data_IF_168981612829
#
_entry.id   IF_168981612829
#
_cell.length_a   1.000
_cell.length_b   1.000
_cell.length_c   1.000
_cell.angle_alpha   90.00
_cell.angle_beta   90.00
_cell.angle_gamma   90.00
#
_symmetry.space_group_name_H-M   'P 1'
#
loop_
_entity.id
_entity.type
_entity.pdbx_description
1 polymer ?
#
# COMPACT_ATOMS: atom_id res chain seq x y z
N UNK A 1 -7.16 -32.39 -13.19
CA UNK A 1 -8.14 -32.30 -12.35
C UNK A 1 -8.57 -30.45 -13.09
N UNK A 2 -9.37 -30.40 -14.01
CA UNK A 2 -9.27 -29.62 -14.91
C UNK A 2 -9.26 -28.36 -14.71
N UNK A 3 -8.58 -27.10 -15.35
CA UNK A 3 -9.09 -25.71 -15.17
C UNK A 3 -10.74 -25.46 -15.06
N UNK A 4 -11.32 -24.76 -13.78
CA UNK A 4 -12.62 -24.42 -13.99
C UNK A 4 -12.45 -23.53 -15.37
N UNK A 5 -12.84 -23.59 -16.61
CA UNK A 5 -12.88 -23.15 -18.01
C UNK A 5 -13.62 -21.40 -17.75
N UNK A 6 -12.87 -20.55 -17.21
CA UNK A 6 -13.58 -19.30 -17.46
C UNK A 6 -14.66 -18.44 -19.08
N UNK A 7 -14.02 -19.81 -20.29
CA UNK A 7 -14.35 -19.46 -21.07
C UNK A 7 -15.74 -18.60 -21.44
N UNK A 8 -16.68 -18.85 -20.60
CA UNK A 8 -18.26 -18.39 -20.87
C UNK A 8 -18.09 -16.76 -20.51
N UNK A 9 -17.18 -16.40 -20.15
CA UNK A 9 -16.94 -14.86 -20.09
C UNK A 9 -15.99 -14.04 -21.01
N UNK A 10 -15.30 -15.01 -21.51
CA UNK A 10 -14.65 -14.45 -23.29
C UNK A 10 -16.07 -13.96 -24.15
N UNK A 11 -17.10 -14.36 -23.91
CA UNK A 11 -18.70 -14.77 -24.36
C UNK A 11 -18.65 -12.69 -24.91
N UNK A 12 -18.42 -12.64 -23.26
CA UNK A 12 -19.05 -11.28 -22.95
C UNK A 12 -18.41 -9.97 -23.45
N UNK A 13 -18.70 -9.26 -23.99
CA UNK A 13 -17.93 -7.75 -24.51
C UNK A 13 -17.60 -6.33 -23.13
N UNK A 14 -17.99 -6.64 -22.38
CA UNK A 14 -17.52 -6.11 -21.14
C UNK A 14 -16.82 -6.80 -20.87
N UNK A 15 -15.49 -5.68 -20.39
CA UNK A 15 -14.20 -6.19 -19.28
C UNK A 15 -14.43 -6.79 -18.06
N UNK A 16 -13.75 -7.74 -17.90
CA UNK A 16 -14.35 -8.75 -16.72
C UNK A 16 -12.58 -9.05 -16.11
N UNK A 17 -12.22 -9.03 -14.74
CA UNK A 17 -11.04 -9.65 -14.50
C UNK A 17 -11.59 -10.28 -13.15
N UNK A 18 -11.02 -11.54 -12.76
CA UNK A 18 -11.18 -11.95 -11.50
C UNK A 18 -9.66 -12.26 -10.51
N UNK A 19 -9.82 -11.17 -9.84
CA UNK A 19 -8.50 -10.83 -8.86
C UNK A 19 -8.29 -11.82 -7.53
N UNK A 20 -7.20 -12.37 -7.06
CA UNK A 20 -7.23 -12.67 -6.00
C UNK A 20 -7.05 -11.74 -4.55
N UNK A 21 -8.03 -11.27 -3.73
CA UNK A 21 -7.99 -10.39 -2.53
C UNK A 21 -6.84 -10.74 -1.77
N UNK A 22 -6.16 -12.12 -1.37
CA UNK A 22 -5.01 -12.53 -0.67
C UNK A 22 -4.01 -11.74 -1.26
N UNK A 23 -3.37 -12.46 -2.91
CA UNK A 23 -2.07 -12.23 -3.24
C UNK A 23 -2.36 -11.22 -4.38
N UNK A 24 -3.30 -10.43 -4.78
CA UNK A 24 -3.15 -9.33 -5.30
C UNK A 24 -2.88 -10.31 -6.95
N UNK A 25 -3.28 -10.80 -7.51
CA UNK A 25 -2.86 -11.37 -8.35
C UNK A 25 -4.36 -11.65 -9.47
N UNK A 26 -4.11 -11.12 -10.44
CA UNK A 26 -5.46 -11.30 -11.86
C UNK A 26 -4.82 -12.95 -11.88
N UNK A 27 -6.30 -13.64 -11.53
CA UNK A 27 -6.26 -14.79 -11.83
C UNK A 27 -6.85 -15.14 -13.33
N UNK A 28 -7.66 -14.54 -13.84
CA UNK A 28 -8.13 -14.24 -15.27
C UNK A 28 -8.97 -13.05 -15.78
N UNK A 29 -8.48 -12.61 -17.28
CA UNK A 29 -8.81 -11.45 -17.49
C UNK A 29 -9.73 -12.18 -18.78
N UNK A 30 -10.72 -11.56 -18.89
CA UNK A 30 -11.63 -12.09 -20.13
C UNK A 30 -11.05 -11.04 -21.58
N UNK A 31 -11.47 -11.86 -23.08
CA UNK A 31 -11.00 -11.16 -23.86
C UNK A 31 -10.91 -9.56 -24.52
N UNK A 32 -11.90 -8.92 -24.03
CA UNK A 32 -12.07 -7.45 -23.98
C UNK A 32 -11.19 -6.82 -22.77
N UNK A 33 -10.85 -7.54 -21.57
CA UNK A 33 -10.24 -7.08 -20.30
C UNK A 33 -9.07 -7.14 -20.80
N UNK A 34 -8.41 -8.04 -21.73
CA UNK A 34 -6.75 -7.93 -22.34
C UNK A 34 -6.10 -7.19 -23.21
N UNK A 35 -7.74 -6.97 -23.94
CA UNK A 35 -7.49 -6.10 -25.21
C UNK A 35 -7.04 -4.38 -24.09
N UNK A 36 -7.63 -4.19 -23.35
CA UNK A 36 -7.67 -2.78 -22.38
C UNK A 36 -6.00 -2.91 -22.06
N UNK A 37 -6.27 -4.00 -21.42
CA UNK A 37 -5.04 -3.59 -20.22
C UNK A 37 -3.87 -3.94 -20.75
N UNK A 38 -3.57 -4.19 -22.00
CA UNK A 38 -2.39 -4.76 -23.02
C UNK A 38 -1.49 -5.01 -22.00
N UNK A 39 -0.19 -4.45 -21.80
CA UNK A 39 0.79 -5.21 -20.85
C UNK A 39 0.85 -5.09 -19.21
N UNK A 40 -0.13 -3.96 -18.96
CA UNK A 40 -0.16 -3.21 -17.98
C UNK A 40 -0.05 -4.70 -16.74
N UNK A 41 0.10 -4.84 -15.44
CA UNK A 41 -0.01 -5.08 -14.53
C UNK A 41 -1.17 -4.39 -13.74
N UNK A 42 -1.70 -5.50 -12.48
CA UNK A 42 -2.72 -5.70 -11.80
C UNK A 42 -2.13 -4.17 -11.27
N UNK A 43 -1.05 -4.17 -10.66
CA UNK A 43 -0.66 -2.50 -10.12
C UNK A 43 -0.75 -1.30 -10.74
N UNK A 44 -0.11 -1.75 -12.10
CA UNK A 44 0.05 -0.57 -13.06
C UNK A 44 -1.87 -0.09 -13.20
N UNK A 45 -2.98 -0.95 -13.21
CA UNK A 45 -4.39 -0.95 -13.75
C UNK A 45 -4.90 0.06 -12.59
N UNK A 46 -4.37 -0.37 -11.03
CA UNK A 46 -4.89 0.58 -9.88
C UNK A 46 -4.28 1.82 -9.28
N UNK A 47 -3.14 1.78 -9.58
CA UNK A 47 -2.26 2.78 -9.55
C UNK A 47 -1.27 3.24 -10.37
N UNK A 48 -2.12 3.53 -11.95
CA UNK A 48 -1.76 4.74 -12.77
C UNK A 48 -2.31 5.93 -12.48
N UNK A 49 -1.99 6.81 -13.60
CA UNK A 49 -2.65 8.14 -12.92
C UNK A 49 -4.09 8.04 -13.32
N UNK A 50 -5.02 7.80 -13.55
CA UNK A 50 -5.96 7.82 -14.11
C UNK A 50 -6.84 7.29 -12.30
N UNK A 51 -5.31 6.52 -11.63
CA UNK A 51 -7.18 5.39 -10.61
C UNK A 51 -7.15 6.09 -9.48
N UNK A 52 -8.35 5.24 -9.00
CA UNK A 52 -8.89 6.03 -7.75
C UNK A 52 -9.89 4.67 -7.05
N UNK A 53 -9.41 4.85 -6.22
CA UNK A 53 -9.94 3.58 -5.50
C UNK A 53 -10.54 3.83 -3.69
N UNK A 54 -11.24 3.22 -3.37
CA UNK A 54 -11.86 3.52 -1.44
C UNK A 54 -10.89 2.68 -0.98
N UNK A 55 -9.94 1.45 -1.61
CA UNK A 55 -8.95 0.39 -0.70
C UNK A 55 -7.79 0.97 -1.25
N UNK A 56 -6.41 0.49 -0.45
CA UNK A 56 -5.48 0.41 -1.56
C UNK A 56 -5.09 -1.12 -1.34
N UNK A 57 -5.74 -1.91 -0.20
CA UNK A 57 -5.64 -3.42 -0.09
C UNK A 57 -6.79 -3.76 -0.50
N UNK A 58 -6.95 -4.74 -1.58
CA UNK A 58 -8.15 -5.69 -2.05
C UNK A 58 -8.82 -6.84 -0.86
N UNK A 59 -7.96 -6.87 0.12
CA UNK A 59 -8.58 -7.95 1.08
C UNK A 59 -9.53 -7.21 1.78
N UNK A 60 -9.19 -6.24 2.21
CA UNK A 60 -10.11 -5.16 2.82
C UNK A 60 -11.47 -4.91 2.31
N UNK A 61 -11.69 -5.33 1.38
CA UNK A 61 -12.94 -4.47 0.19
C UNK A 61 -13.94 -6.67 0.44
N UNK A 62 -13.15 -7.56 0.91
CA UNK A 62 -13.95 -8.75 1.29
C UNK A 62 -14.96 -8.82 2.41
N UNK A 63 -15.12 -7.94 3.15
CA UNK A 63 -16.62 -7.83 4.18
C UNK A 63 -17.21 -7.09 3.71
N UNK A 64 -16.67 -5.55 3.09
CA UNK A 64 -17.69 -5.16 2.18
C UNK A 64 -18.77 -5.57 1.38
N UNK A 65 -18.13 -6.60 0.15
CA UNK A 65 -18.40 -7.24 -0.46
C UNK A 65 -19.46 -8.26 0.18
N UNK A 66 -19.49 -8.90 0.51
CA UNK A 66 -19.89 -10.25 1.77
C UNK A 66 -21.50 -9.04 2.11
N UNK A 67 -21.65 -7.86 2.36
CA UNK A 67 -22.59 -7.23 2.90
C UNK A 67 -23.36 -6.40 1.27
N UNK A 68 -23.18 -6.75 0.53
CA UNK A 68 -23.75 -6.38 -0.64
C UNK A 68 -23.62 -4.69 -0.64
N UNK A 69 -22.10 -3.98 -0.46
CA UNK A 69 -21.96 -2.37 -0.65
C UNK A 69 -21.65 -2.19 -2.14
N UNK A 70 -22.19 -1.05 -2.48
CA UNK A 70 -21.59 -0.79 -3.88
C UNK A 70 -20.19 -0.52 -4.17
N UNK A 71 -19.11 -1.42 -4.77
CA UNK A 71 -17.78 -0.19 -4.60
C UNK A 71 -17.55 -0.28 -6.00
N UNK A 72 -17.24 0.52 -6.39
CA UNK A 72 -16.64 1.12 -7.68
C UNK A 72 -15.64 1.36 -7.67
N UNK A 73 -14.08 1.14 -8.60
CA UNK A 73 -13.36 1.51 -8.75
C UNK A 73 -13.03 1.99 -10.17
N UNK A 74 -11.40 3.19 -10.08
CA UNK A 74 -11.48 3.40 -11.45
C UNK A 74 -10.29 3.19 -11.90
N UNK A 75 -9.69 2.69 -12.89
CA UNK A 75 -8.62 2.14 -13.12
C UNK A 75 -8.10 2.66 -14.08
N UNK A 76 -6.71 3.06 -14.44
CA UNK A 76 -5.96 3.34 -15.36
C UNK A 76 -5.59 2.26 -16.41
N UNK A 77 -6.44 2.07 -17.53
CA UNK A 77 -6.38 1.69 -18.93
C UNK A 77 -6.06 1.45 -20.18
N UNK A 78 -5.52 1.01 -20.87
CA UNK A 78 -4.81 0.98 -22.54
C UNK A 78 -5.75 1.15 -23.17
N UNK A 79 -6.35 1.94 -24.17
CA UNK A 79 -6.93 2.28 -25.57
C UNK A 79 -6.25 2.84 -26.42
N UNK A 80 -5.89 2.16 -27.51
CA UNK A 80 -5.38 2.36 -28.77
C UNK A 80 -3.97 3.08 -28.44
N UNK A 81 -3.23 2.53 -27.49
CA UNK A 81 -1.81 3.23 -26.60
C UNK A 81 -2.31 4.48 -26.19
N UNK A 82 -3.12 4.51 -25.77
CA UNK A 82 -3.26 5.88 -24.70
C UNK A 82 -4.15 5.22 -23.41
N UNK A 83 -3.52 5.92 -21.82
CA UNK A 83 -4.13 5.93 -21.04
C UNK A 83 -5.26 6.33 -20.65
N UNK A 84 -6.51 5.57 -20.32
CA UNK A 84 -7.83 5.85 -20.04
C UNK A 84 -8.41 5.41 -18.72
N UNK A 85 -9.41 5.92 -18.22
CA UNK A 85 -9.69 5.99 -17.16
C UNK A 85 -11.07 4.82 -17.47
N UNK A 86 -11.44 3.56 -16.62
CA UNK A 86 -12.13 2.29 -16.91
C UNK A 86 -12.58 2.56 -14.78
N UNK A 87 -14.20 2.83 -14.90
CA UNK A 87 -14.75 2.44 -13.77
C UNK A 87 -15.32 0.97 -13.95
N UNK A 88 -14.55 0.24 -12.58
CA UNK A 88 -14.99 -0.81 -12.25
C UNK A 88 -15.82 -1.32 -11.33
N UNK A 89 -17.32 -1.82 -11.00
CA UNK A 89 -18.00 -2.24 -10.72
C UNK A 89 -17.28 -3.26 -9.69
N UNK A 90 -17.18 -3.62 -8.86
CA UNK A 90 -16.74 -4.85 -7.44
C UNK A 90 -17.66 -5.94 -7.72
N UNK A 91 -17.72 -7.01 -7.58
CA UNK A 91 -18.60 -7.78 -6.79
C UNK A 91 -17.41 -9.54 -6.22
N UNK A 92 -18.25 -9.89 -5.07
CA UNK A 92 -17.37 -11.53 -4.33
C UNK A 92 -17.86 -12.41 -5.54
N UNK A 93 -17.13 -13.21 -5.81
CA UNK A 93 -17.24 -14.56 -6.38
C UNK A 93 -16.27 -15.67 -5.50
N UNK A 94 -16.94 -17.09 -5.65
CA UNK A 94 -16.38 -18.06 -4.70
C UNK A 94 -15.62 -19.01 -6.17
N UNK A 95 -14.32 -19.29 -6.07
CA UNK A 95 -14.23 -20.05 -7.33
C UNK A 95 -13.05 -21.11 -6.35
N UNK A 96 -13.24 -22.63 -6.78
CA UNK A 96 -12.52 -23.80 -6.21
C UNK A 96 -11.15 -23.71 -7.64
N UNK A 97 -10.18 -23.98 -7.08
CA UNK A 97 -9.27 -23.41 -6.16
C UNK A 97 -8.98 -22.61 -5.15
N UNK A 98 -9.26 -21.18 -5.58
CA UNK A 98 -8.74 -19.80 -5.39
C UNK A 98 -9.48 -19.01 -4.03
N UNK A 99 -10.94 -19.96 -3.87
CA UNK A 99 -11.57 -19.32 -2.65
C UNK A 99 -12.50 -18.09 -2.97
N UNK A 100 -12.26 -17.45 -2.35
CA UNK A 100 -13.00 -15.73 -2.41
C UNK A 100 -12.36 -15.18 -3.85
N UNK A 101 -12.54 -14.64 -4.83
CA UNK A 101 -12.21 -13.75 -5.62
C UNK A 101 -12.90 -12.41 -5.48
N UNK A 102 -12.60 -11.33 -6.17
CA UNK A 102 -12.90 -10.12 -6.41
C UNK A 102 -13.29 -10.19 -8.12
N UNK A 103 -14.32 -10.03 -8.28
CA UNK A 103 -15.01 -9.86 -9.79
C UNK A 103 -14.22 -8.06 -10.16
N UNK A 104 -13.94 -7.62 -11.25
CA UNK A 104 -14.27 -6.54 -11.37
C UNK A 104 -15.01 -6.47 -12.94
N UNK A 105 -15.74 -5.41 -12.73
CA UNK A 105 -16.26 -5.42 -14.34
C UNK A 105 -16.92 -4.28 -14.43
N UNK A 106 -15.87 -3.50 -15.84
CA UNK A 106 -16.11 -2.68 -16.80
C UNK A 106 -17.00 -1.91 -16.92
N UNK A 107 -17.51 -0.78 -16.54
CA UNK A 107 -18.66 0.12 -16.71
C UNK A 107 -18.46 0.58 -18.25
N UNK A 108 -18.59 0.21 -19.01
CA UNK A 108 -18.65 1.11 -20.13
C UNK A 108 -19.29 1.84 -20.43
N UNK A 109 -18.96 3.52 -20.25
CA UNK A 109 -19.73 4.17 -20.90
C UNK A 109 -21.05 4.25 -22.13
N UNK A 110 -21.45 3.05 -22.95
CA UNK A 110 -22.58 3.34 -23.68
C UNK A 110 -23.96 2.89 -22.66
N UNK A 111 -23.80 4.04 -22.40
CA UNK A 111 -25.54 4.86 -22.54
C UNK A 111 -25.59 6.18 -21.76
N UNK A 112 -25.25 7.40 -21.73
CA UNK A 112 -25.77 8.67 -21.91
C UNK A 112 -25.56 9.03 -23.46
N UNK A 113 -25.60 9.08 -24.37
CA UNK A 113 -25.79 9.19 -25.88
C UNK A 113 -27.02 9.47 -26.31
N UNK A 114 -27.89 10.23 -24.84
CA UNK A 114 -29.00 10.89 -25.11
C UNK A 114 -29.33 12.37 -24.28
N UNK A 115 -27.82 12.52 -23.76
CA UNK A 115 -28.52 13.97 -23.07
C UNK A 115 -26.89 14.69 -23.38
N UNK A 116 -27.60 15.61 -24.11
CA UNK A 116 -26.47 16.94 -24.56
C UNK A 116 -26.52 17.37 -23.60
N UNK A 117 -25.33 17.78 -22.79
CA UNK A 117 -25.13 18.57 -21.31
C UNK A 117 -25.78 19.92 -21.67
N UNK A 118 -27.29 20.33 -21.43
CA UNK A 118 -27.74 21.14 -21.79
C UNK A 118 -26.52 22.62 -20.76
N UNK A 119 -26.28 23.75 -21.58
CA UNK A 119 -25.37 24.42 -20.92
C UNK A 119 -26.40 24.76 -19.75
N UNK A 120 -26.11 24.73 -18.69
CA UNK A 120 -26.39 24.72 -17.10
C UNK A 120 -26.71 26.46 -17.44
N UNK A 121 -27.85 27.12 -17.46
CA UNK A 121 -27.94 28.29 -16.83
C UNK A 121 -27.14 28.89 -15.31
N UNK A 122 -26.43 29.78 -15.63
CA UNK A 122 -25.52 30.04 -14.43
C UNK A 122 -25.85 30.26 -12.91
N UNK A 123 -25.56 28.68 -12.27
CA UNK A 123 -26.37 28.21 -11.19
C UNK A 123 -26.41 28.98 -10.34
N UNK A 124 -27.41 29.47 -9.94
CA UNK A 124 -27.73 30.39 -8.63
C UNK A 124 -28.27 30.08 -7.64
N UNK A 125 -27.69 29.89 -6.07
CA UNK A 125 -27.94 29.32 -4.68
C UNK A 125 -29.34 30.20 -4.77
N UNK A 126 -30.19 29.77 -4.37
CA UNK A 126 -31.56 30.64 -3.97
C UNK A 126 -31.35 30.29 -2.38
N UNK A 127 -31.35 31.94 -1.88
CA UNK A 127 -30.98 32.32 -0.50
C UNK A 127 -32.62 31.29 0.51
N UNK A 128 -33.11 31.32 0.35
CA UNK A 128 -34.67 30.93 1.16
C UNK A 128 -34.67 29.32 0.51
N UNK A 129 -34.53 28.14 2.00
CA UNK A 129 -35.37 26.69 1.30
C UNK A 129 -34.32 25.52 2.10
N UNK A 130 -35.17 24.46 1.95
CA UNK A 130 -34.18 23.79 2.88
C UNK A 130 -32.86 23.19 2.54
N UNK A 131 -33.07 23.20 0.98
CA UNK A 131 -31.22 22.90 0.36
C UNK A 131 -30.58 23.57 0.90
N UNK A 132 -30.88 25.08 0.81
CA UNK A 132 -29.68 26.12 0.79
C UNK A 132 -29.09 25.84 2.12
N UNK A 133 -29.98 25.70 3.14
CA UNK A 133 -29.69 25.50 5.01
C UNK A 133 -28.86 24.18 5.22
N UNK A 134 -29.31 22.98 4.49
CA UNK A 134 -28.75 21.74 4.48
C UNK A 134 -27.27 22.10 4.29
N UNK A 135 -27.27 22.48 2.88
CA UNK A 135 -25.64 22.67 2.49
C UNK A 135 -24.74 23.49 3.29
N UNK A 136 -25.36 24.42 3.77
CA UNK A 136 -24.81 25.46 4.26
C UNK A 136 -24.39 25.51 5.76
N UNK A 137 -24.90 24.74 6.37
CA UNK A 137 -25.04 24.55 7.70
C UNK A 137 -24.45 23.08 7.83
N UNK A 138 -24.19 22.04 6.84
CA UNK A 138 -23.52 21.11 7.10
C UNK A 138 -22.09 21.31 7.65
N UNK A 139 -21.50 20.42 8.72
CA UNK A 139 -20.84 20.44 9.28
C UNK A 139 -19.42 19.64 8.01
N UNK A 140 -19.98 19.08 7.30
CA UNK A 140 -19.02 18.41 6.16
C UNK A 140 -18.40 19.06 4.92
N UNK A 141 -16.92 19.43 4.80
CA UNK A 141 -16.75 20.31 3.41
C UNK A 141 -17.82 19.76 2.07
N UNK A 142 -18.56 20.37 1.41
CA UNK A 142 -19.42 19.89 0.64
C UNK A 142 -19.27 21.34 -0.82
N UNK A 143 -18.69 20.75 -1.83
CA UNK A 143 -18.48 21.66 -3.43
C UNK A 143 -19.72 21.18 -3.79
N UNK A 144 -20.24 21.89 -5.04
CA UNK A 144 -20.80 21.94 -6.44
C UNK A 144 -20.07 22.26 -7.00
N UNK A 145 -19.97 21.13 -7.95
CA UNK A 145 -19.19 20.68 -9.50
C UNK A 145 -20.28 21.03 -10.89
N UNK A 146 -19.56 21.50 -11.85
CA UNK A 146 -20.32 21.65 -13.03
C UNK A 146 -19.23 20.50 -13.80
N UNK A 147 -19.15 19.24 -13.48
CA UNK A 147 -17.96 18.86 -14.78
C UNK A 147 -18.36 19.50 -16.36
N UNK A 148 -19.37 20.15 -16.68
CA UNK A 148 -19.71 20.59 -18.50
C UNK A 148 -19.00 21.55 -18.53
N UNK A 149 -18.25 22.27 -17.08
CA UNK A 149 -17.51 23.60 -17.07
C UNK A 149 -16.14 23.49 -16.44
N UNK A 150 -15.44 22.53 -17.62
CA UNK A 150 -14.03 21.91 -17.10
C UNK A 150 -13.74 21.60 -15.54
N UNK A 151 -14.92 20.85 -14.86
CA UNK A 151 -14.84 20.55 -13.36
C UNK A 151 -14.73 22.34 -12.70
N UNK A 152 -15.74 23.03 -13.21
CA UNK A 152 -15.91 24.03 -12.01
C UNK A 152 -16.41 24.23 -10.86
N UNK A 153 -16.13 25.02 -9.48
CA UNK A 153 -17.14 24.54 -8.97
C UNK A 153 -17.61 26.18 -8.65
N UNK A 154 -19.25 25.75 -8.33
CA UNK A 154 -20.01 26.60 -9.03
C UNK A 154 -20.72 26.94 -7.49
N UNK A 155 -20.67 26.21 -6.59
CA UNK A 155 -20.66 26.27 -5.34
C UNK A 155 -19.58 25.68 -3.95
N UNK A 156 -19.75 26.29 -2.70
CA UNK A 156 -19.55 25.66 -1.33
C UNK A 156 -19.69 26.08 -0.37
N UNK A 157 -19.67 25.00 0.81
CA UNK A 157 -20.19 25.97 1.94
C UNK A 157 -19.52 25.81 2.38
N UNK A 158 -20.03 26.43 3.74
CA UNK A 158 -19.06 27.18 5.01
C UNK A 158 -17.85 26.26 5.49
N UNK A 159 -17.84 24.75 5.44
CA UNK A 159 -17.43 23.98 6.21
C UNK A 159 -16.18 23.73 5.01
N UNK A 160 -16.32 23.90 3.55
CA UNK A 160 -15.55 23.73 2.91
C UNK A 160 -14.42 25.06 2.57
N UNK A 161 -15.30 26.43 2.72
CA UNK A 161 -14.39 27.23 2.62
C UNK A 161 -13.93 27.56 3.71
N UNK A 162 -13.92 27.00 4.78
CA UNK A 162 -12.86 26.65 6.21
C UNK A 162 -12.06 25.62 6.09
N UNK A 163 -12.25 24.31 5.54
CA UNK A 163 -11.56 23.47 5.28
C UNK A 163 -10.22 24.01 4.21
N UNK A 164 -10.46 24.27 3.06
CA UNK A 164 -9.94 24.72 2.16
C UNK A 164 -9.29 26.29 1.96
N UNK A 165 -9.40 27.12 3.11
CA UNK A 165 -8.84 28.14 3.21
C UNK A 165 -9.19 29.37 2.29
N UNK A 166 -10.28 29.26 1.18
CA UNK A 166 -10.59 30.41 -0.18
C UNK A 166 -11.73 30.92 0.31
N UNK A 167 -11.74 31.94 -0.23
CA UNK A 167 -13.22 32.86 0.06
C UNK A 167 -13.96 32.13 -0.55
N UNK A 168 -15.57 32.36 -0.59
CA UNK A 168 -16.68 31.87 -1.17
C UNK A 168 -16.41 32.21 -3.12
N UNK A 169 -16.00 33.74 -3.45
CA UNK A 169 -16.13 34.50 -4.47
C UNK A 169 -14.61 33.24 -5.47
N UNK A 170 -13.81 33.22 -4.64
CA UNK A 170 -11.94 32.61 -4.99
C UNK A 170 -12.47 30.91 -5.22
N UNK A 171 -13.01 30.28 -4.20
CA UNK A 171 -13.46 28.75 -4.71
C UNK A 171 -14.75 28.59 -5.93
N UNK A 172 -15.14 29.62 -5.78
CA UNK A 172 -16.06 29.45 -7.21
C UNK A 172 -15.93 29.87 -8.51
N UNK A 173 -14.87 30.46 -8.61
CA UNK A 173 -14.23 30.93 -9.19
C UNK A 173 -12.48 29.72 -10.08
N UNK A 174 -12.54 28.56 -9.25
CA UNK A 174 -11.52 27.57 -9.48
C UNK A 174 -12.24 26.35 -9.99
N UNK A 175 -11.65 25.47 -10.56
CA UNK A 175 -11.78 24.39 -11.06
C UNK A 175 -11.21 23.46 -10.32
N UNK A 176 -11.36 21.98 -10.48
CA UNK A 176 -11.67 20.73 -9.01
C UNK A 176 -9.87 20.94 -9.69
N UNK A 177 -9.37 20.65 -10.72
CA UNK A 177 -7.80 20.36 -10.76
C UNK A 177 -7.14 21.50 -10.30
N UNK A 178 -7.46 22.16 -10.00
CA UNK A 178 -6.49 23.59 -9.52
C UNK A 178 -6.07 23.38 -7.76
N UNK A 179 -7.50 22.55 -7.08
CA UNK A 179 -7.42 21.77 -5.62
C UNK A 179 -6.95 20.53 -5.18
N UNK A 180 -6.45 19.75 -6.70
CA UNK A 180 -6.14 18.17 -6.52
C UNK A 180 -4.65 18.46 -7.13
N UNK A 181 -4.35 17.22 -6.42
CA UNK A 181 -2.40 17.51 -6.55
C UNK A 181 -2.52 16.79 -7.99
N UNK A 182 -3.67 16.04 -8.43
CA UNK A 182 -3.35 15.47 -9.60
C UNK A 182 -3.64 16.65 -11.26
N UNK A 183 -3.57 17.16 -11.15
CA UNK A 183 -3.41 18.65 -11.91
C UNK A 183 -4.78 18.49 -12.84
N UNK A 184 -4.69 18.44 -14.43
CA UNK A 184 -5.58 17.92 -15.03
C UNK A 184 -6.01 16.85 -15.36
N UNK A 185 -4.85 15.94 -14.77
CA UNK A 185 -5.45 14.45 -15.00
C UNK A 185 -6.59 13.78 -14.17
N UNK A 186 -7.01 15.06 -13.02
CA UNK A 186 -8.26 14.29 -12.45
C UNK A 186 -9.24 14.16 -13.46
N UNK A 187 -9.48 15.50 -14.89
CA UNK A 187 -10.62 15.39 -15.26
C UNK A 187 -11.20 14.60 -16.08
N UNK A 188 -10.48 13.15 -16.42
CA UNK A 188 -10.86 12.01 -17.12
C UNK A 188 -11.63 11.34 -15.91
N UNK A 189 -11.05 10.99 -14.87
CA UNK A 189 -11.35 10.57 -13.31
C UNK A 189 -12.87 11.06 -12.60
N UNK A 190 -13.09 11.99 -13.14
CA UNK A 190 -14.26 13.18 -12.36
C UNK A 190 -15.71 12.87 -13.54
N UNK A 191 -15.16 12.35 -14.90
CA UNK A 191 -15.85 12.31 -15.94
C UNK A 191 -16.41 10.92 -15.95
N UNK A 192 -15.71 10.00 -15.58
CA UNK A 192 -16.16 8.59 -15.28
C UNK A 192 -16.57 8.87 -13.91
N UNK A 193 -16.54 9.56 -12.87
CA UNK A 193 -17.25 9.71 -11.49
C UNK A 193 -18.74 10.18 -11.70
N UNK A 194 -19.03 11.02 -12.50
CA UNK A 194 -19.95 12.09 -13.02
C UNK A 194 -21.31 11.05 -13.75
N UNK A 195 -20.50 9.74 -14.18
CA UNK A 195 -21.57 8.87 -15.24
C UNK A 195 -21.88 7.86 -14.23
N UNK A 196 -21.18 7.56 -12.72
CA UNK A 196 -21.96 6.73 -12.05
C UNK A 196 -23.22 7.01 -11.17
N UNK A 197 -23.63 6.39 -10.94
CA UNK A 197 -24.94 6.28 -9.54
C UNK A 197 -24.42 7.03 -8.36
N UNK A 198 -25.23 7.58 -7.24
CA UNK A 198 -24.55 8.00 -6.09
C UNK A 198 -24.54 7.00 -5.38
N UNK A 199 -24.04 6.81 -4.45
CA UNK A 199 -23.98 5.50 -3.27
C UNK A 199 -22.83 4.87 -3.16
N UNK A 200 -22.53 4.81 -4.25
CA UNK A 200 -20.91 4.34 -4.36
C UNK A 200 -19.75 4.53 -3.21
N UNK A 201 -18.60 3.99 -2.61
CA UNK A 201 -17.56 3.81 -1.62
C UNK A 201 -17.25 5.11 -2.11
N UNK A 202 -16.01 6.10 -1.26
CA UNK A 202 -15.62 7.35 -1.57
C UNK A 202 -14.49 6.66 -2.35
N UNK A 203 -14.21 7.85 -3.01
CA UNK A 203 -12.54 7.62 -3.68
C UNK A 203 -11.62 8.27 -2.65
N UNK A 204 -10.17 8.10 -3.07
CA UNK A 204 -9.17 8.93 -2.15
C UNK A 204 -8.85 9.85 -3.19
N UNK A 205 -8.24 10.96 -2.61
CA UNK A 205 -7.21 11.82 -3.51
C UNK A 205 -6.62 12.22 -2.03
N UNK A 206 -5.83 13.23 -2.87
CA UNK A 206 -5.07 14.01 -2.00
C UNK A 206 -5.24 15.54 -2.44
N UNK A 207 -5.77 16.50 -2.14
CA UNK A 207 -5.79 17.90 -2.40
C UNK A 207 -5.10 18.79 -1.75
N UNK A 208 -5.10 19.96 -2.74
CA UNK A 208 -4.25 21.58 -1.96
C UNK A 208 -4.90 22.44 -1.47
N UNK A 209 -4.65 22.83 -0.37
CA UNK A 209 -5.09 23.96 0.32
C UNK A 209 -4.50 25.39 -0.26
N UNK A 210 -4.97 26.18 0.60
CA UNK A 210 -4.75 27.67 -0.25
C UNK A 210 -3.03 28.53 0.29
N UNK A 211 -2.86 27.38 1.57
CA UNK A 211 -1.57 27.63 2.10
C UNK A 211 -0.80 26.99 1.40
N UNK A 212 -0.70 26.06 0.08
CA UNK A 212 -0.32 25.16 -0.10
C UNK A 212 0.21 23.89 0.41
N UNK A 213 -0.57 23.84 1.78
CA UNK A 213 -0.42 22.72 2.19
C UNK A 213 -1.69 21.34 1.44
N UNK A 214 -1.06 20.25 1.61
CA UNK A 214 -2.25 19.01 1.29
C UNK A 214 -3.11 18.65 2.15
N UNK A 215 -3.81 17.55 1.60
CA UNK A 215 -4.43 17.33 2.78
C UNK A 215 -5.25 15.55 1.70
N UNK A 216 -4.70 13.99 2.43
CA UNK A 216 -5.61 13.39 2.31
C UNK A 216 -7.15 13.01 2.22
N UNK A 217 -7.98 12.75 1.36
CA UNK A 217 -9.45 13.38 1.13
C UNK A 217 -9.92 12.01 0.69
N UNK A 218 -11.11 11.48 1.58
CA UNK A 218 -12.05 10.88 0.85
C UNK A 218 -13.27 11.42 0.63
N UNK A 219 -13.83 11.42 -0.49
CA UNK A 219 -14.59 11.69 -1.72
C UNK A 219 -15.59 11.45 -2.14
N UNK A 220 -16.88 11.91 -1.31
CA UNK A 220 -18.39 10.93 -1.73
C UNK A 220 -18.85 11.64 -2.90
N UNK A 221 -19.03 11.16 -4.10
CA UNK A 221 -19.28 12.17 -5.19
C UNK A 221 -20.96 11.45 -5.92
N UNK A 222 -21.46 12.17 -6.13
CA UNK A 222 -22.80 11.66 -6.75
C UNK A 222 -23.21 13.02 -7.78
N UNK A 223 -24.12 12.56 -8.93
CA UNK A 223 -24.71 13.31 -9.81
C UNK A 223 -25.72 14.20 -9.07
N UNK A 224 -26.47 14.74 -8.99
CA UNK A 224 -27.57 15.82 -8.34
C UNK A 224 -28.02 16.72 -9.53
N UNK A 225 -29.55 17.18 -9.22
CA UNK A 225 -30.15 17.85 -10.29
C UNK A 225 -30.67 18.82 -9.36
N UNK A 226 -30.30 20.37 -9.32
CA UNK A 226 -30.54 21.98 -8.45
C UNK A 226 -31.64 22.78 -9.81
N UNK A 227 -32.33 23.26 -9.45
CA UNK A 227 -32.86 24.40 -10.30
C UNK A 227 -32.70 23.40 -11.47
N UNK A 228 -33.16 22.64 -12.18
CA UNK A 228 -32.51 21.83 -13.66
C UNK A 228 -31.22 21.78 -14.16
N UNK A 229 -30.48 22.15 -13.15
CA UNK A 229 -29.02 22.02 -13.57
C UNK A 229 -28.30 20.86 -13.08
N UNK A 230 -27.51 20.02 -14.04
CA UNK A 230 -26.96 18.91 -13.39
C UNK A 230 -25.91 19.24 -13.14
N UNK A 231 -25.36 18.81 -12.00
CA UNK A 231 -24.10 19.18 -11.62
C UNK A 231 -23.69 17.91 -10.48
N UNK A 232 -22.41 17.63 -10.09
CA UNK A 232 -22.07 16.34 -8.90
C UNK A 232 -22.02 17.73 -7.82
N UNK A 233 -22.61 16.71 -6.85
CA UNK A 233 -21.94 16.90 -5.49
C UNK A 233 -20.60 16.08 -4.82
N UNK A 234 -20.01 16.66 -3.94
CA UNK A 234 -18.81 16.55 -3.62
C UNK A 234 -18.80 16.47 -1.99
N UNK A 235 -18.90 15.48 -1.27
CA UNK A 235 -18.56 15.61 0.19
C UNK A 235 -17.15 14.93 0.63
N UNK A 236 -16.31 15.84 0.99
CA UNK A 236 -15.30 15.89 1.76
C UNK A 236 -14.73 15.67 2.92
N UNK A 237 -13.96 14.38 3.38
CA UNK A 237 -13.86 13.63 4.30
C UNK A 237 -12.25 13.77 4.60
N UNK A 238 -11.55 14.79 5.21
CA UNK A 238 -10.24 14.92 5.62
C UNK A 238 -9.69 13.28 6.35
N UNK A 239 -8.91 12.41 5.71
CA UNK A 239 -8.41 11.26 6.60
C UNK A 239 -6.90 11.87 6.78
N UNK A 240 -6.10 12.81 6.51
CA UNK A 240 -4.94 12.91 6.91
C UNK A 240 -4.02 11.92 8.33
N UNK A 241 -5.03 12.63 9.37
CA UNK A 241 -4.80 11.71 10.77
C UNK A 241 -4.56 10.42 10.38
N UNK A 242 -5.83 10.23 9.90
CA UNK A 242 -6.17 8.46 9.88
C UNK A 242 -4.71 7.67 9.23
N UNK A 243 -4.56 8.78 7.74
CA UNK A 243 -3.65 8.12 6.91
C UNK A 243 -2.25 7.76 7.75
N UNK A 244 -1.70 8.94 8.71
CA UNK A 244 -0.67 8.92 9.86
C UNK A 244 -0.49 7.99 10.24
N UNK A 245 -1.66 8.03 11.00
CA UNK A 245 -1.85 6.72 12.19
C UNK A 245 -1.47 5.23 11.90
N UNK A 246 -2.39 5.11 10.22
CA UNK A 246 -1.90 3.68 9.54
C UNK A 246 -0.69 3.62 9.37
N UNK A 247 -0.21 4.49 8.88
CA UNK A 247 1.21 4.22 8.52
C UNK A 247 2.27 4.40 10.25
N UNK A 248 1.91 4.86 11.27
CA UNK A 248 2.87 4.72 12.12
C UNK A 248 2.32 3.70 12.76
N UNK A 249 1.55 3.30 12.85
CA UNK A 249 0.79 1.45 13.19
C UNK A 249 1.73 0.46 12.05
N UNK A 250 1.93 0.48 11.23
CA UNK A 250 2.51 -0.39 9.95
C UNK A 250 3.97 -0.24 10.43
N UNK A 251 4.61 1.25 10.45
CA UNK A 251 5.96 1.46 10.81
C UNK A 251 6.18 0.31 12.39
N UNK A 252 5.91 0.94 12.96
CA UNK A 252 5.47 -0.10 14.15
C UNK A 252 5.47 -1.78 14.41
N UNK A 253 4.42 -2.12 13.13
CA UNK A 253 4.23 -3.42 13.21
C UNK A 253 5.18 -4.27 12.39
N UNK A 254 6.05 -3.27 11.46
CA UNK A 254 7.18 -4.10 11.11
C UNK A 254 8.24 -4.09 11.46
N UNK A 255 8.68 -3.12 12.03
CA UNK A 255 10.26 -2.92 12.91
C UNK A 255 10.10 -3.13 14.37
N UNK A 256 11.43 -3.32 15.12
CA UNK A 256 11.79 -3.16 16.61
C UNK A 256 11.40 -2.37 16.87
N UNK A 257 10.99 -1.87 18.34
CA UNK A 257 10.93 -0.50 18.98
C UNK A 257 11.93 0.10 19.64
N UNK A 258 13.32 -0.45 19.62
CA UNK A 258 14.37 -0.55 20.80
C UNK A 258 15.29 -0.04 19.68
N UNK A 259 16.06 -1.59 18.80
CA UNK A 259 16.57 -0.96 17.94
C UNK A 259 16.27 0.10 16.22
N UNK A 260 14.87 -0.20 15.98
CA UNK A 260 14.51 0.30 14.87
C UNK A 260 14.80 -0.74 13.60
N UNK A 261 15.16 -1.88 13.95
CA UNK A 261 15.68 -2.16 12.80
C UNK A 261 14.00 -3.26 12.24
N UNK A 262 13.98 -3.94 11.34
CA UNK A 262 12.94 -4.63 10.94
C UNK A 262 12.80 -6.19 11.66
N UNK A 263 11.50 -6.23 12.12
CA UNK A 263 11.44 -7.60 13.17
C UNK A 263 11.02 -8.63 12.57
N UNK A 264 11.27 -9.74 13.24
CA UNK A 264 10.54 -10.99 13.55
C UNK A 264 9.96 -11.51 12.39
N UNK A 265 8.69 -10.72 12.55
CA UNK A 265 7.06 -10.97 11.65
C UNK A 265 7.68 -10.20 10.19
N UNK A 266 8.10 -9.01 9.95
CA UNK A 266 8.39 -8.59 8.69
C UNK A 266 9.74 -9.65 7.47
N UNK A 267 10.58 -10.23 8.22
CA UNK A 267 11.53 -11.69 8.01
C UNK A 267 11.00 -12.40 7.17
N UNK A 268 9.37 -13.28 7.75
CA UNK A 268 8.31 -14.09 7.16
C UNK A 268 7.56 -13.33 6.12
N UNK A 269 7.07 -12.18 6.27
CA UNK A 269 6.38 -11.38 5.33
C UNK A 269 7.56 -11.52 3.68
N UNK A 270 8.76 -11.39 4.18
CA UNK A 270 9.50 -11.37 2.77
C UNK A 270 9.54 -12.95 2.55
N UNK A 271 10.13 -14.11 3.05
CA UNK A 271 10.33 -14.94 3.12
C UNK A 271 9.43 -15.71 2.52
N UNK A 272 7.86 -15.88 2.93
CA UNK A 272 6.95 -16.40 2.36
C UNK A 272 6.92 -16.54 1.18
N UNK A 273 6.85 -18.20 1.02
CA UNK A 273 6.98 -19.20 0.17
C UNK A 273 6.10 -19.08 -1.17
N UNK A 274 4.94 -18.17 -0.93
CA UNK A 274 4.29 -18.09 -2.02
C UNK A 274 4.96 -17.28 -3.03
N UNK A 275 5.83 -16.28 -2.65
CA UNK A 275 6.88 -15.72 -3.57
C UNK A 275 7.88 -16.23 -4.11
N UNK A 276 8.41 -16.76 -3.30
CA UNK A 276 10.10 -17.63 -4.00
C UNK A 276 9.31 -18.37 -4.50
N UNK A 277 8.65 -19.12 -5.10
CA UNK A 277 8.26 -20.09 -5.75
C UNK A 277 8.31 -19.86 -7.26
N UNK A 278 8.38 -18.11 -7.57
CA UNK A 278 8.88 -17.76 -9.17
C UNK A 278 10.18 -16.74 -9.03
N UNK A 279 10.90 -17.33 -8.19
CA UNK A 279 12.49 -16.67 -8.33
C UNK A 279 13.12 -17.72 -8.89
N UNK A 280 13.94 -17.04 -10.02
CA UNK A 280 14.96 -17.84 -11.01
C UNK A 280 16.11 -18.73 -9.89
N UNK A 281 16.46 -19.65 -10.20
CA UNK A 281 17.72 -20.05 -9.58
C UNK A 281 18.95 -19.10 -8.96
N UNK A 282 19.39 -17.90 -9.54
CA UNK A 282 19.84 -16.96 -9.09
C UNK A 282 19.83 -16.23 -8.53
N UNK A 283 18.58 -16.23 -7.27
CA UNK A 283 17.83 -15.71 -6.52
C UNK A 283 18.24 -16.12 -5.55
N UNK A 284 19.59 -17.14 -4.98
CA UNK A 284 20.08 -17.59 -3.62
C UNK A 284 20.13 -16.20 -2.95
N UNK A 285 19.53 -17.03 -1.51
CA UNK A 285 20.05 -15.34 -0.39
C UNK A 285 20.38 -16.84 0.48
N UNK A 286 22.01 -15.73 1.72
CA UNK A 286 22.55 -16.54 2.36
C UNK A 286 21.66 -15.52 3.92
N UNK A 287 21.82 -16.64 5.09
CA UNK A 287 21.15 -16.11 6.60
C UNK A 287 22.36 -16.36 7.42
N UNK A 288 22.37 -15.10 8.09
CA UNK A 288 23.35 -14.98 9.60
C UNK A 288 22.49 -14.90 10.13
N UNK A 289 22.61 -16.04 11.34
CA UNK A 289 21.79 -15.44 13.09
C UNK A 289 23.21 -15.05 13.82
N UNK A 290 22.83 -13.79 14.24
CA UNK A 290 24.02 -13.17 15.11
C UNK A 290 23.69 -13.05 16.21
N UNK A 291 24.21 -13.59 17.47
CA UNK A 291 23.87 -13.38 19.01
C UNK A 291 24.76 -13.38 19.69
N UNK A 292 24.53 -12.70 20.95
CA UNK A 292 25.55 -11.53 21.71
C UNK A 292 26.13 -12.67 22.45
N UNK A 293 27.15 -12.56 22.83
CA UNK A 293 28.23 -13.61 23.69
C UNK A 293 27.68 -12.80 25.19
N UNK A 294 27.35 -13.98 26.34
CA UNK A 294 27.60 -13.46 27.05
C UNK A 294 26.47 -12.61 27.70
N UNK A 295 25.52 -12.00 26.85
CA UNK A 295 24.38 -11.02 27.49
C UNK A 295 23.89 -11.07 28.43
N UNK A 296 23.36 -12.18 29.09
CA UNK A 296 22.74 -12.23 29.94
C UNK A 296 23.58 -11.98 31.61
N UNK A 297 25.15 -11.98 30.98
CA UNK A 297 25.96 -11.50 32.56
C UNK A 297 25.53 -10.00 32.02
N UNK A 298 25.87 -9.38 30.94
CA UNK A 298 25.55 -8.09 30.58
C UNK A 298 24.45 -7.28 31.37
N UNK A 299 23.55 -8.23 30.98
CA UNK A 299 22.47 -7.62 31.97
C UNK A 299 22.65 -7.67 33.89
N UNK A 300 23.09 -8.91 33.98
CA UNK A 300 23.03 -9.22 35.63
C UNK A 300 23.62 -8.50 36.28
N UNK A 301 25.19 -8.35 35.60
CA UNK A 301 26.31 -7.40 36.19
C UNK A 301 26.01 -5.67 36.11
N UNK A 302 25.58 -5.00 34.82
CA UNK A 302 25.63 -4.09 34.26
C UNK A 302 24.06 -3.21 34.27
N UNK A 303 22.99 -4.38 34.80
CA UNK A 303 21.75 -3.72 34.16
C UNK A 303 21.37 -3.59 32.97
N UNK A 304 19.76 -4.00 32.96
CA UNK A 304 18.97 -3.89 31.68
C UNK A 304 19.40 -2.88 30.63
N UNK A 305 19.31 -1.38 31.33
CA UNK A 305 19.47 -0.40 30.62
C UNK A 305 20.98 -0.39 30.04
N UNK A 306 21.95 -1.19 30.77
CA UNK A 306 23.44 -1.29 29.40
C UNK A 306 23.08 -2.19 28.64
N UNK A 307 22.13 -3.23 28.87
CA UNK A 307 22.01 -4.13 28.00
C UNK A 307 21.57 -3.73 26.79
N UNK A 308 20.22 -2.61 26.88
CA UNK A 308 19.84 -1.94 25.61
C UNK A 308 20.47 -1.36 24.80
N UNK A 309 22.26 -0.51 25.87
CA UNK A 309 22.92 0.31 25.05
C UNK A 309 23.56 -0.80 23.99
N UNK A 310 23.54 -2.12 24.36
CA UNK A 310 24.55 -2.86 23.62
C UNK A 310 24.00 -3.46 22.85
N UNK A 311 22.45 -3.69 22.43
CA UNK A 311 21.34 -4.06 21.62
C UNK A 311 21.38 -2.85 20.37
N UNK A 312 21.45 -1.87 20.82
CA UNK A 312 21.52 -0.58 20.18
C UNK A 312 22.55 -0.23 19.40
N UNK A 313 23.88 -0.28 19.99
CA UNK A 313 25.06 -0.64 19.92
C UNK A 313 25.65 -1.51 18.61
N UNK A 314 25.17 -2.63 19.09
CA UNK A 314 25.02 -3.71 17.85
C UNK A 314 24.16 -3.85 16.59
N UNK A 315 22.91 -2.87 16.51
CA UNK A 315 22.34 -3.06 15.45
C UNK A 315 22.40 -2.35 14.67
N UNK A 316 23.27 -0.95 14.91
CA UNK A 316 23.93 0.53 14.14
C UNK A 316 24.86 -0.02 13.74
N UNK A 317 25.35 -1.36 14.39
CA UNK A 317 27.09 -1.88 13.81
C UNK A 317 26.91 -2.77 12.24
N UNK A 318 25.62 -3.47 12.51
CA UNK A 318 24.83 -4.46 11.87
C UNK A 318 24.47 -3.60 10.62
N UNK A 319 23.64 -2.63 10.91
CA UNK A 319 23.53 -2.26 9.51
C UNK A 319 24.95 -1.30 8.85
N UNK A 320 25.32 -0.55 9.34
CA UNK A 320 26.92 -0.20 8.91
C UNK A 320 27.46 -1.20 8.27
N UNK A 321 28.00 -2.33 8.59
CA UNK A 321 28.12 -3.42 7.87
C UNK A 321 27.52 -3.95 6.45
N UNK A 322 26.26 -3.62 6.37
CA UNK A 322 24.88 -4.42 5.15
C UNK A 322 25.39 -3.31 4.03
N UNK A 323 25.38 -4.17 3.04
CA UNK A 323 25.38 -3.32 1.96
C UNK A 323 24.06 -2.62 1.38
N UNK A 324 23.89 -1.95 0.53
CA UNK A 324 22.56 -2.07 -0.34
C UNK A 324 21.98 -3.00 -0.57
N UNK A 325 20.89 -3.48 -0.43
CA UNK A 325 20.09 -4.37 -0.51
C UNK A 325 19.82 -5.30 0.42
N UNK A 326 20.86 -5.49 1.55
CA UNK A 326 21.01 -6.55 2.48
C UNK A 326 19.92 -6.04 3.43
N UNK A 327 19.37 -6.90 4.24
CA UNK A 327 18.20 -6.63 5.81
C UNK A 327 18.80 -7.33 6.61
N UNK A 328 18.45 -6.46 7.78
CA UNK A 328 18.76 -6.96 9.01
C UNK A 328 17.90 -6.50 9.80
N UNK A 329 17.32 -7.36 10.67
CA UNK A 329 16.36 -7.72 11.67
C UNK A 329 16.39 -8.05 12.94
N UNK A 330 16.04 -7.67 13.88
CA UNK A 330 16.15 -8.04 15.14
C UNK A 330 14.99 -9.63 15.51
N UNK A 331 15.42 -10.64 15.83
CA UNK A 331 15.16 -11.87 15.77
C UNK A 331 14.16 -12.31 17.14
N UNK A 332 14.58 -11.76 18.41
CA UNK A 332 14.08 -12.00 19.62
C UNK A 332 15.33 -11.53 21.03
N UNK A 333 15.00 -10.70 21.72
CA UNK A 333 16.27 -10.52 22.84
C UNK A 333 17.38 -10.29 22.52
N UNK A 334 18.47 -10.97 22.38
CA UNK A 334 19.95 -10.78 22.01
C UNK A 334 20.26 -11.02 20.54
N UNK A 335 19.41 -12.00 19.85
CA UNK A 335 19.28 -12.81 19.02
C UNK A 335 19.11 -11.29 17.29
N UNK A 336 19.91 -11.95 16.20
CA UNK A 336 19.55 -10.50 15.07
C UNK A 336 20.30 -11.61 14.07
N UNK A 337 19.09 -11.37 13.05
CA UNK A 337 19.14 -11.71 11.64
C UNK A 337 19.75 -11.10 10.53
N UNK A 338 20.54 -11.54 9.65
CA UNK A 338 20.92 -10.82 8.40
C UNK A 338 20.71 -11.85 7.28
N UNK A 339 20.07 -10.93 6.39
CA UNK A 339 19.26 -11.73 5.20
C UNK A 339 19.93 -11.06 4.36
N UNK A 340 21.01 -12.00 3.46
CA UNK A 340 21.74 -11.60 2.49
C UNK A 340 21.46 -12.22 0.80
N UNK A 341 20.55 -11.57 -0.06
CA UNK A 341 19.84 -11.53 -1.14
C UNK A 341 20.82 -12.20 -2.60
N UNK A 342 20.73 -13.00 -2.99
CA UNK A 342 21.90 -12.64 -4.09
C UNK A 342 23.66 -13.28 -3.56
N UNK A 343 23.98 -13.76 -2.44
CA UNK A 343 25.19 -13.98 -1.63
C UNK A 343 25.26 -15.36 -1.86
N UNK A 344 26.56 -15.58 -2.12
CA UNK A 344 27.05 -17.06 -1.52
C UNK A 344 27.62 -17.89 -0.71
N UNK A 345 27.56 -18.62 0.08
CA UNK A 345 28.00 -18.88 1.00
C UNK A 345 29.75 -18.21 1.35
N UNK A 346 30.23 -18.47 0.54
CA UNK A 346 31.56 -18.06 1.01
C UNK A 346 31.89 -16.25 1.14
N UNK A 347 31.05 -15.70 0.50
CA UNK A 347 30.69 -14.27 0.36
C UNK A 347 29.74 -13.83 1.71
N UNK A 348 28.77 -14.83 1.79
CA UNK A 348 28.23 -14.90 3.37
C UNK A 348 29.21 -14.93 4.52
N UNK A 349 30.11 -15.84 5.06
CA UNK A 349 31.28 -16.13 5.63
C UNK A 349 32.32 -14.69 5.96
N UNK A 350 32.38 -14.46 4.94
CA UNK A 350 33.36 -13.10 4.62
C UNK A 350 32.66 -12.15 5.58
N UNK A 351 31.33 -11.51 4.75
CA UNK A 351 30.59 -10.79 5.60
C UNK A 351 30.70 -11.06 7.27
N UNK A 352 29.98 -12.16 7.39
CA UNK A 352 30.22 -12.41 9.26
C UNK A 352 31.21 -12.32 9.78
N UNK A 353 32.28 -12.71 9.18
CA UNK A 353 33.63 -12.21 9.95
C UNK A 353 34.01 -11.23 10.13
N UNK A 354 33.51 -10.02 9.13
CA UNK A 354 33.50 -7.95 9.03
C UNK A 354 32.68 -7.58 10.24
N UNK A 355 31.63 -8.20 10.08
CA UNK A 355 30.37 -7.76 11.02
C UNK A 355 31.34 -8.31 12.72
N UNK A 356 31.52 -9.72 12.85
CA UNK A 356 32.30 -10.20 14.69
C UNK A 356 33.61 -9.31 14.48
N UNK A 357 34.07 -9.13 13.34
CA UNK A 357 35.34 -7.97 13.89
C UNK A 357 35.07 -6.51 14.20
N UNK A 358 33.92 -5.67 13.84
CA UNK A 358 33.16 -4.84 13.67
C UNK A 358 32.89 -4.70 15.09
N UNK A 359 32.33 -5.53 15.28
CA UNK A 359 31.15 -5.85 16.85
C UNK A 359 32.19 -5.95 18.40
N UNK A 360 33.52 -6.82 17.85
CA UNK A 360 34.59 -6.73 19.00
C UNK A 360 35.09 -5.59 19.06
N UNK A 361 34.99 -4.45 18.31
CA UNK A 361 35.89 -3.20 18.30
C UNK A 361 35.11 -2.16 19.29
N UNK A 362 33.32 -2.33 19.08
CA UNK A 362 32.55 -1.46 20.26
C UNK A 362 32.79 -1.26 21.45
N UNK A 363 32.79 -0.13 22.10
CA UNK A 363 33.12 0.55 22.90
C UNK A 363 32.06 1.43 23.53
N UNK A 364 31.39 0.92 24.51
CA UNK A 364 30.38 1.42 25.39
C UNK A 364 31.05 1.82 26.58
N UNK A 365 30.75 3.17 27.16
CA UNK A 365 31.31 3.97 28.23
C UNK A 365 30.98 3.19 30.04
N UNK A 366 31.97 2.39 30.29
CA UNK A 366 31.33 1.58 31.40
C UNK A 366 31.48 0.40 31.70
N UNK A 367 31.24 -0.11 30.17
CA UNK A 367 31.00 -1.51 30.09
C UNK A 367 32.22 -2.25 29.04
N UNK A 368 32.80 -3.68 29.81
CA UNK A 368 33.80 -4.28 28.66
C UNK A 368 33.33 -4.98 27.86
N UNK A 369 34.15 -4.72 26.94
CA UNK A 369 34.24 -5.05 25.20
C UNK A 369 33.60 -6.41 25.23
N UNK A 370 32.49 -6.89 24.13
CA UNK A 370 31.82 -7.45 24.49
C UNK A 370 32.15 -8.32 22.88
N UNK A 371 31.43 -9.66 22.48
CA UNK A 371 31.67 -10.32 21.21
C UNK A 371 30.66 -11.07 20.85
N UNK A 372 30.56 -11.42 19.62
CA UNK A 372 29.25 -12.03 18.78
C UNK A 372 29.84 -13.58 18.05
N UNK A 373 28.60 -14.41 18.57
CA UNK A 373 28.71 -15.55 17.78
C UNK A 373 28.06 -15.61 16.23
N UNK A 374 28.06 -16.07 15.33
CA UNK A 374 27.89 -16.04 14.17
C UNK A 374 27.26 -17.42 13.60
N UNK A 375 25.94 -17.88 13.57
CA UNK A 375 25.84 -19.14 12.57
C UNK A 375 25.50 -18.26 11.12
N UNK A 376 26.12 -19.35 9.75
CA UNK A 376 25.86 -18.67 8.76
C UNK A 376 25.67 -19.85 8.13
N UNK A 377 24.08 -19.87 7.15
CA UNK A 377 23.81 -20.87 5.86
C UNK A 377 23.39 -19.78 4.87
N UNK A 378 23.42 -21.20 4.22
CA UNK A 378 22.62 -20.42 2.41
C UNK A 378 21.59 -21.15 2.00
N UNK A 379 20.39 -20.49 1.59
CA UNK A 379 19.10 -21.38 1.70
C UNK A 379 19.24 -21.99 0.02
N UNK A 380 18.88 -23.50 0.37
CA UNK A 380 18.79 -24.28 -0.19
C UNK A 380 17.59 -24.47 -1.45
N UNK A 381 17.31 -25.11 -2.66
CA UNK A 381 16.49 -25.25 -3.26
C UNK A 381 15.49 -25.80 -2.95
N UNK A 382 14.20 -25.18 -2.61
CA UNK A 382 13.00 -26.77 -2.02
C UNK A 382 13.32 -26.71 -0.59
N UNK A 383 14.04 -26.09 0.27
CA UNK A 383 13.90 -25.69 1.60
C UNK A 383 12.91 -25.04 2.46
N UNK A 384 12.20 -25.40 3.51
CA UNK A 384 12.25 -24.30 4.36
C UNK A 384 12.61 -23.54 4.95
N UNK A 385 11.95 -22.45 5.06
CA UNK A 385 12.44 -21.03 5.96
C UNK A 385 12.44 -22.00 7.38
N UNK A 386 11.75 -22.95 7.88
CA UNK A 386 12.07 -23.22 9.44
C UNK A 386 13.10 -24.20 9.08
N UNK A 387 13.65 -25.42 8.28
CA UNK A 387 14.98 -26.20 7.78
C UNK A 387 16.02 -25.13 8.11
N UNK A 388 16.10 -24.17 7.02
CA UNK A 388 17.47 -22.91 6.96
C UNK A 388 17.73 -22.36 8.72
N UNK A 389 16.41 -22.12 9.27
CA UNK A 389 16.60 -21.38 10.82
C UNK A 389 17.44 -22.37 11.24
N UNK A 390 17.11 -23.85 11.17
CA UNK A 390 17.70 -24.98 11.63
C UNK A 390 19.08 -25.19 12.14
N UNK A 391 19.58 -24.90 10.40
CA UNK A 391 20.48 -25.26 10.04
C UNK A 391 21.75 -24.36 10.78
N UNK A 392 21.22 -23.07 10.32
CA UNK A 392 21.78 -21.66 10.91
C UNK A 392 21.78 -21.51 12.24
N UNK A 393 21.16 -22.37 13.45
CA UNK A 393 21.25 -22.16 14.85
C UNK A 393 21.87 -22.95 14.89
N UNK A 394 22.27 -24.66 14.69
CA UNK A 394 23.15 -25.60 14.84
C UNK A 394 24.88 -24.81 14.46
N UNK A 395 24.89 -23.79 13.50
CA UNK A 395 25.87 -23.35 13.51
C UNK A 395 26.03 -22.27 14.42
N UNK A 396 25.40 -21.59 14.68
CA UNK A 396 25.86 -20.85 15.68
C UNK A 396 25.78 -20.83 17.12
N UNK A 397 25.05 -22.05 17.83
CA UNK A 397 25.49 -23.43 18.63
C UNK A 397 26.62 -23.75 18.69
N UNK A 398 27.33 -24.93 17.86
CA UNK A 398 28.79 -24.74 17.14
C UNK A 398 29.62 -23.79 17.67
N UNK A 399 29.56 -22.49 16.93
CA UNK A 399 30.37 -20.98 17.32
C UNK A 399 30.15 -20.68 18.78
N UNK A 400 29.16 -21.08 19.93
CA UNK A 400 28.86 -20.91 21.42
C UNK A 400 29.75 -21.71 22.05
N UNK A 401 29.65 -22.71 21.41
CA UNK A 401 30.79 -23.91 22.21
C UNK A 401 32.16 -24.42 22.34
N UNK A 402 32.42 -23.87 21.18
CA UNK A 402 34.00 -23.71 19.93
C UNK A 402 34.81 -22.48 20.43
N UNK A 403 34.03 -21.60 21.53
CA UNK A 403 34.71 -20.60 22.19
C UNK A 403 34.48 -19.20 22.07
N UNK A 404 33.10 -19.38 21.49
CA UNK A 404 32.34 -17.90 21.12
C UNK A 404 33.27 -17.34 19.89
N UNK A 405 33.08 -15.89 20.18
CA UNK A 405 33.61 -14.80 19.28
C UNK A 405 33.97 -15.41 17.70
N UNK A 406 33.41 -16.06 17.24
CA UNK A 406 33.27 -17.24 15.98
C UNK A 406 32.22 -17.04 15.04
N UNK A 407 32.51 -16.94 13.89
CA UNK A 407 31.55 -17.24 12.68
C UNK A 407 31.68 -19.14 12.33
N UNK A 408 30.71 -19.69 12.17
CA UNK A 408 30.56 -21.04 11.83
C UNK A 408 29.78 -21.51 10.65
N UNK A 409 29.71 -21.96 9.74
CA UNK A 409 28.78 -22.33 8.72
C UNK A 409 28.14 -23.68 9.00
N UNK A 410 26.91 -23.87 8.39
CA UNK A 410 26.26 -24.90 8.22
C UNK A 410 26.30 -25.97 6.98
#
# INVERSE_FOLDING_TARGET
>A
MSQPCFDALNVIKTPVWLVSPVSEKIIFANVAATQIMGDKTLDDLRKGIYSASAQTVLSMYVSELKTEQEIVEIWTTSRDGQDTPLSCRLSLAHYAPWGDVIVFEGISQQILSGLKASRSATYRRKKQGFYARFFLTNSAPMLLIDPARDGQIVDANLAALNFYGYSHDDMCNKHTWEINTLGRDVMPIMTAIAALPGGHKPLNFVHRLADGSTRHVQTYAGPIEIYGDKLMLCIIHDITEQKRLEQELEHAALRDSMTGLLNRRQFYAITDQSNLNKLPAQQQFSLLLVDTDHFKNINDLFGHLKGDEVLIALSRTLEACSREGDMVFRWGGEEFVILLPRTSLDTAMQIAESVRAAVARITIPGLPRFTVSIGVARHNQGESIDELFKRVDDALYRAKNDGRNKVLAA
#
